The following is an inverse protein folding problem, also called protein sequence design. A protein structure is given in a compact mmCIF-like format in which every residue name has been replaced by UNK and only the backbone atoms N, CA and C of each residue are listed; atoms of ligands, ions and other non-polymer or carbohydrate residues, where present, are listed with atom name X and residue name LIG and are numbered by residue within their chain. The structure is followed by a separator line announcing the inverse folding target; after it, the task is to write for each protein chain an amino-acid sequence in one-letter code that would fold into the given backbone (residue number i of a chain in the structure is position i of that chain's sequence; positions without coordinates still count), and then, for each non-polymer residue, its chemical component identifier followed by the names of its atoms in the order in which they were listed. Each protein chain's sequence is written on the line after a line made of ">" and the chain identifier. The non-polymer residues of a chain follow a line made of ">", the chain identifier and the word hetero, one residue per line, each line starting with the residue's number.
data_IF_452920907173
#
_entry.id   IF_452920907173
#
_cell.length_a   1.000
_cell.length_b   1.000
_cell.length_c   1.000
_cell.angle_alpha   90.00
_cell.angle_beta   90.00
_cell.angle_gamma   90.00
#
_symmetry.space_group_name_H-M   'P 1'
#
loop_
_entity.id
_entity.type
_entity.pdbx_description
1 polymer ?
#
# COMPACT_ATOMS: atom_id res chain seq x y z
N UNK A 1 -6.64 4.01 -10.84
CA UNK A 1 -6.68 3.08 -11.73
C UNK A 1 -6.35 1.78 -11.22
N UNK A 2 -7.01 1.06 -11.14
CA UNK A 2 -6.86 -0.62 -10.40
C UNK A 2 -6.60 -1.72 -12.01
N UNK A 3 -6.02 -2.54 -11.84
CA UNK A 3 -5.88 -3.31 -12.65
C UNK A 3 -5.46 -4.79 -12.00
N UNK A 4 -6.57 -5.68 -12.48
CA UNK A 4 -6.49 -7.17 -12.14
C UNK A 4 -6.06 -8.24 -13.16
N UNK A 5 -5.33 -9.34 -13.11
CA UNK A 5 -5.29 -10.02 -13.52
C UNK A 5 -5.77 -11.84 -13.00
N UNK A 6 -6.27 -12.14 -13.20
CA UNK A 6 -6.85 -13.97 -13.32
C UNK A 6 -6.77 -15.07 -14.15
N UNK A 7 -6.83 -16.48 -13.26
CA UNK A 7 -6.57 -17.67 -14.02
C UNK A 7 -5.10 -17.52 -14.34
N UNK A 8 -4.54 -18.46 -15.10
CA UNK A 8 -3.29 -19.13 -15.15
C UNK A 8 -2.32 -18.39 -15.97
N UNK A 9 -2.43 -16.76 -16.41
CA UNK A 9 -1.82 -15.85 -16.53
C UNK A 9 -1.40 -14.80 -15.39
N UNK A 10 -1.95 -15.17 -14.41
CA UNK A 10 -1.79 -14.47 -13.13
C UNK A 10 0.02 -14.72 -13.05
N UNK A 11 0.37 -15.70 -12.80
CA UNK A 11 1.75 -16.30 -12.37
C UNK A 11 2.97 -15.38 -13.99
N UNK A 12 2.17 -15.65 -14.55
CA UNK A 12 3.08 -14.86 -15.90
C UNK A 12 3.43 -13.40 -15.55
N UNK A 13 2.07 -13.47 -15.25
CA UNK A 13 2.25 -11.20 -15.04
C UNK A 13 2.84 -10.98 -13.44
N UNK A 14 3.00 -11.80 -12.60
CA UNK A 14 3.04 -11.09 -11.18
C UNK A 14 4.97 -12.02 -10.82
N UNK A 15 5.50 -12.22 -12.08
CA UNK A 15 6.76 -12.35 -12.32
C UNK A 15 7.66 -11.41 -12.91
N UNK A 16 6.55 -10.69 -13.99
CA UNK A 16 7.02 -9.44 -15.15
C UNK A 16 7.41 -8.28 -14.19
N UNK A 17 5.71 -8.12 -13.33
CA UNK A 17 5.78 -6.86 -13.07
C UNK A 17 6.85 -6.58 -11.31
N UNK A 18 7.26 -5.58 -11.26
CA UNK A 18 8.28 -5.25 -9.78
C UNK A 18 7.30 -4.09 -9.40
N UNK A 19 7.13 -3.60 -8.22
CA UNK A 19 6.44 -2.77 -7.27
C UNK A 19 7.94 -1.93 -7.34
N UNK A 20 7.06 -0.34 -8.05
CA UNK A 20 8.20 1.01 -7.84
C UNK A 20 8.63 1.02 -9.28
N UNK A 21 8.72 -0.22 -10.26
CA UNK A 21 8.72 0.23 -11.51
C UNK A 21 7.72 0.89 -12.51
N UNK A 22 8.51 1.25 -13.57
CA UNK A 22 6.98 1.96 -14.70
C UNK A 22 6.75 0.77 -15.67
N UNK A 23 5.62 0.76 -16.04
CA UNK A 23 5.22 -0.22 -17.09
C UNK A 23 3.89 0.10 -18.19
N UNK A 24 4.27 -0.12 -19.72
CA UNK A 24 3.31 0.57 -20.50
C UNK A 24 2.63 -0.82 -20.51
N UNK A 25 1.14 -0.83 -20.26
CA UNK A 25 0.04 -1.79 -21.08
C UNK A 25 -0.58 -1.36 -21.67
N UNK A 26 -0.43 -2.36 -23.28
CA UNK A 26 -0.93 -2.42 -24.22
C UNK A 26 -2.06 -3.75 -24.45
N UNK A 27 -3.02 -3.40 -24.92
CA UNK A 27 -4.37 -4.24 -25.17
C UNK A 27 -4.84 -5.48 -24.19
N UNK A 28 -5.12 -3.74 -23.33
CA UNK A 28 -5.85 -3.91 -21.62
C UNK A 28 -7.62 -3.92 -22.20
N UNK A 29 -8.21 -5.11 -21.27
CA UNK A 29 -9.42 -4.95 -21.34
C UNK A 29 -10.10 -3.80 -20.36
N UNK A 30 -11.36 -3.29 -19.82
CA UNK A 30 -11.97 -2.29 -19.67
C UNK A 30 -13.15 -2.78 -19.07
N UNK A 31 -13.45 -2.90 -17.92
CA UNK A 31 -14.76 -3.66 -17.36
C UNK A 31 -15.38 -2.72 -16.10
N UNK A 32 -16.57 -2.53 -15.76
CA UNK A 32 -17.34 -1.89 -14.17
C UNK A 32 -16.50 -2.65 -13.26
N UNK A 33 -16.47 -1.70 -12.45
CA UNK A 33 -16.53 -2.76 -11.17
C UNK A 33 -18.54 -2.63 -10.59
N UNK A 34 -19.23 -2.11 -11.05
CA UNK A 34 -20.08 -2.29 -10.88
C UNK A 34 -20.94 -3.81 -11.46
N UNK A 35 -21.76 -4.49 -10.21
CA UNK A 35 -21.87 -5.89 -10.44
C UNK A 35 -20.38 -7.39 -11.11
N UNK A 36 -19.40 -6.61 -10.63
CA UNK A 36 -18.71 -7.37 -10.72
C UNK A 36 -18.28 -8.21 -9.24
N UNK A 37 -18.14 -9.36 -9.25
CA UNK A 37 -17.54 -9.75 -7.79
C UNK A 37 -16.20 -9.54 -7.82
N UNK A 38 -15.45 -9.18 -8.56
CA UNK A 38 -14.11 -8.59 -8.04
C UNK A 38 -14.20 -7.87 -7.45
N UNK A 39 -14.80 -6.73 -7.40
CA UNK A 39 -15.03 -5.68 -6.74
C UNK A 39 -15.14 -6.08 -5.17
N UNK A 40 -15.38 -6.81 -4.50
CA UNK A 40 -15.71 -7.37 -3.43
C UNK A 40 -14.23 -8.45 -2.81
N UNK A 41 -13.81 -9.02 -4.04
CA UNK A 41 -12.89 -9.98 -3.67
C UNK A 41 -11.62 -9.00 -3.57
N UNK A 42 -11.47 -7.69 -4.54
CA UNK A 42 -10.17 -6.55 -4.38
C UNK A 42 -10.57 -5.44 -3.94
N UNK A 43 -11.48 -4.98 -3.28
CA UNK A 43 -11.70 -3.47 -2.95
C UNK A 43 -11.62 -2.60 -4.40
N UNK A 44 -11.96 -3.15 -5.31
CA UNK A 44 -12.04 -2.02 -6.14
C UNK A 44 -12.09 -0.68 -5.95
N UNK A 45 -12.35 0.43 -5.80
CA UNK A 45 -12.32 1.80 -5.60
C UNK A 45 -12.75 2.59 -7.05
N UNK A 46 -12.30 2.54 -7.83
CA UNK A 46 -12.84 2.95 -9.04
C UNK A 46 -14.35 2.48 -9.94
N UNK A 47 -15.17 3.52 -10.28
CA UNK A 47 -16.03 2.60 -11.37
C UNK A 47 -15.76 1.93 -12.53
N UNK A 48 -14.20 1.43 -12.59
CA UNK A 48 -14.13 0.83 -13.60
C UNK A 48 -12.54 0.50 -13.15
N UNK A 49 -11.75 -1.31 -13.85
CA UNK A 49 -10.98 -1.65 -12.85
C UNK A 49 -10.29 -2.02 -15.01
N UNK A 50 -8.89 -2.15 -14.96
CA UNK A 50 -8.63 -2.70 -16.03
C UNK A 50 -8.06 -4.15 -16.04
N UNK A 51 -8.59 -4.92 -16.70
CA UNK A 51 -8.38 -6.23 -16.88
C UNK A 51 -7.22 -6.97 -17.82
N UNK A 52 -6.85 -7.40 -17.41
CA UNK A 52 -4.81 -8.18 -18.06
C UNK A 52 -5.29 -9.65 -18.21
N UNK A 53 -5.14 -9.83 -19.69
CA UNK A 53 -5.14 -11.33 -20.30
C UNK A 53 -4.21 -11.44 -20.72
N UNK A 54 -4.16 -12.49 -21.37
CA UNK A 54 -2.90 -13.37 -22.10
C UNK A 54 -2.51 -12.70 -23.57
N UNK A 55 -3.14 -11.76 -23.89
CA UNK A 55 -3.72 -10.76 -24.84
C UNK A 55 -2.56 -9.60 -24.43
N UNK A 56 -1.98 -8.70 -23.49
CA UNK A 56 -2.24 -7.45 -22.98
C UNK A 56 -0.05 -7.83 -22.80
N UNK A 57 0.33 -6.76 -23.56
CA UNK A 57 1.56 -6.29 -23.69
C UNK A 57 2.22 -5.15 -22.82
N UNK A 58 3.15 -5.78 -21.66
CA UNK A 58 3.99 -5.40 -20.89
C UNK A 58 4.81 -5.09 -21.90
N UNK A 59 5.18 -3.57 -21.41
CA UNK A 59 6.77 -3.38 -22.26
C UNK A 59 7.32 -2.08 -20.96
N UNK A 60 8.99 -2.49 -20.88
CA UNK A 60 9.41 -0.88 -19.98
C UNK A 60 9.54 -0.08 -21.03
N UNK A 61 8.81 1.53 -20.80
CA UNK A 61 8.99 2.57 -21.48
C UNK A 61 10.62 2.84 -21.87
N UNK A 62 10.88 3.58 -23.08
CA UNK A 62 12.40 3.84 -23.33
C UNK A 62 12.91 4.84 -22.39
N UNK A 63 11.98 6.02 -22.00
CA UNK A 63 12.02 6.86 -21.39
C UNK A 63 11.54 6.53 -19.86
N UNK A 64 12.08 6.72 -18.92
CA UNK A 64 12.11 6.88 -17.25
C UNK A 64 10.74 7.96 -17.35
N UNK A 65 9.60 7.56 -17.04
CA UNK A 65 8.45 8.33 -17.10
C UNK A 65 8.63 8.22 -15.12
N UNK A 66 9.19 9.12 -15.12
CA UNK A 66 9.35 9.26 -13.30
C UNK A 66 7.47 9.54 -12.66
N UNK A 67 6.36 8.52 -12.83
CA UNK A 67 5.10 8.07 -12.08
C UNK A 67 5.84 8.69 -10.57
N UNK A 68 5.29 10.06 -9.92
CA UNK A 68 5.58 10.01 -8.72
C UNK A 68 5.10 9.24 -8.22
N UNK A 69 5.79 7.55 -7.73
CA UNK A 69 5.46 6.57 -6.85
C UNK A 69 4.31 6.13 -6.29
N UNK A 70 4.65 7.72 -5.27
CA UNK A 70 3.64 8.07 -4.21
C UNK A 70 3.94 9.20 -3.42
N UNK A 71 2.46 9.84 -3.30
CA UNK A 71 1.02 9.70 -3.19
C UNK A 71 0.57 11.05 -3.88
N UNK A 72 -0.98 10.31 -4.04
CA UNK A 72 -1.55 11.62 -5.52
C UNK A 72 -2.00 12.68 -4.51
N UNK A 73 -2.66 12.13 -2.92
CA UNK A 73 -2.74 13.60 -2.06
C UNK A 73 -2.95 13.36 -0.83
N UNK A 74 -1.89 13.91 -0.03
CA UNK A 74 -1.58 14.06 1.54
C UNK A 74 -2.90 14.05 2.18
N UNK A 75 -3.20 13.42 2.78
CA UNK A 75 -4.23 13.55 3.82
C UNK A 75 -3.34 14.01 5.23
N UNK A 76 -4.50 15.19 5.82
CA UNK A 76 -3.75 15.86 7.19
C UNK A 76 -4.28 14.55 8.21
N UNK A 77 -3.61 14.16 9.01
CA UNK A 77 -3.60 13.43 10.31
C UNK A 77 -5.18 13.93 10.55
N UNK A 78 -5.57 14.77 11.22
CA UNK A 78 -7.27 15.21 11.27
C UNK A 78 -8.23 15.08 10.87
N UNK A 79 -8.02 14.82 9.91
CA UNK A 79 -8.76 14.26 8.63
C UNK A 79 -8.75 12.31 8.07
N UNK A 80 -7.75 12.04 8.17
CA UNK A 80 -7.60 10.76 8.96
C UNK A 80 -8.00 10.02 9.51
N UNK A 81 -8.69 10.47 10.66
CA UNK A 81 -9.18 9.85 11.89
C UNK A 81 -10.69 9.87 11.26
N UNK A 82 -10.69 11.25 10.85
CA UNK A 82 -12.46 10.86 10.04
C UNK A 82 -12.77 10.55 9.02
N UNK A 83 -11.53 9.97 8.58
CA UNK A 83 -12.48 8.70 7.68
C UNK A 83 -13.06 7.28 7.72
N UNK A 84 -14.15 7.21 7.24
CA UNK A 84 -15.00 5.59 7.40
C UNK A 84 -13.00 4.65 7.86
N UNK A 85 -13.75 3.49 8.13
CA UNK A 85 -12.73 2.32 7.82
C UNK A 85 -12.89 1.54 7.23
N UNK A 86 -11.63 0.93 6.74
CA UNK A 86 -11.29 0.38 5.06
C UNK A 86 -10.85 1.36 4.09
N UNK A 87 -10.97 2.50 4.62
CA UNK A 87 -10.41 3.55 3.16
C UNK A 87 -9.07 3.75 3.22
N UNK A 88 -8.61 3.74 2.26
CA UNK A 88 -7.02 4.07 1.79
C UNK A 88 -6.98 5.49 1.83
N UNK A 89 -5.82 6.16 2.75
CA UNK A 89 -4.85 7.39 2.64
C UNK A 89 -3.75 7.30 2.37
N UNK A 90 -3.41 8.59 2.03
CA UNK A 90 -1.93 8.78 1.69
C UNK A 90 -1.71 9.51 2.85
N UNK A 91 -0.37 9.13 3.79
CA UNK A 91 -0.03 9.90 4.60
C UNK A 91 1.56 10.51 4.94
N UNK A 92 2.34 11.24 5.00
CA UNK A 92 3.58 11.43 5.32
C UNK A 92 3.94 11.89 7.00
N UNK A 93 5.15 11.25 7.05
CA UNK A 93 5.36 12.14 8.59
C UNK A 93 6.94 11.85 9.15
N UNK A 94 7.18 11.92 9.98
CA UNK A 94 8.41 11.40 10.98
C UNK A 94 8.45 10.12 11.14
N UNK A 95 9.67 9.44 11.19
CA UNK A 95 9.40 8.17 12.25
C UNK A 95 9.86 8.71 13.71
N UNK A 96 9.06 8.43 14.35
CA UNK A 96 9.58 9.24 15.94
C UNK A 96 9.62 7.60 17.00
N UNK A 97 9.11 6.68 16.66
CA UNK A 97 9.00 5.01 17.14
C UNK A 97 8.96 4.06 16.38
N UNK A 98 9.58 3.05 16.59
CA UNK A 98 9.59 1.50 15.90
C UNK A 98 9.66 0.28 16.87
N UNK A 99 8.40 -0.14 17.24
CA UNK A 99 8.30 -1.59 18.27
C UNK A 99 9.03 -2.78 17.46
N UNK A 100 9.58 -3.04 18.48
CA UNK A 100 10.20 -5.04 18.27
C UNK A 100 9.11 -5.37 17.29
N UNK A 101 9.86 -6.52 16.46
CA UNK A 101 8.89 -7.36 15.91
C UNK A 101 8.30 -8.14 16.57
N UNK A 102 6.56 -8.13 16.73
CA UNK A 102 6.00 -8.97 17.64
C UNK A 102 5.82 -10.36 16.29
N UNK A 103 5.74 -11.52 17.18
CA UNK A 103 5.25 -12.59 17.06
C UNK A 103 6.34 -13.50 16.17
N UNK A 104 7.39 -12.88 15.62
CA UNK A 104 8.57 -13.57 14.88
C UNK A 104 9.08 -14.81 15.45
N UNK A 105 8.66 -15.86 16.64
CA UNK A 105 9.02 -16.86 17.00
C UNK A 105 7.85 -17.78 17.14
N UNK A 106 6.49 -17.03 16.68
CA UNK A 106 5.21 -17.72 16.84
C UNK A 106 4.74 -18.20 15.24
N UNK A 107 5.15 -19.63 14.61
CA UNK A 107 4.95 -20.24 13.56
C UNK A 107 3.52 -19.97 13.30
N UNK A 108 2.93 -19.61 14.22
CA UNK A 108 0.88 -19.46 14.20
C UNK A 108 0.70 -17.98 14.06
N UNK A 109 1.91 -16.83 14.28
CA UNK A 109 1.40 -15.35 14.14
C UNK A 109 2.16 -14.54 12.90
N UNK A 110 1.35 -14.14 12.09
CA UNK A 110 1.98 -13.24 11.02
C UNK A 110 2.80 -11.85 12.15
N UNK A 111 4.30 -11.84 11.90
CA UNK A 111 5.02 -10.92 12.30
C UNK A 111 4.76 -9.38 11.85
N UNK A 112 4.88 -8.80 13.03
CA UNK A 112 4.20 -7.43 12.76
C UNK A 112 4.97 -6.53 13.42
N UNK A 113 4.50 -5.37 13.54
CA UNK A 113 5.26 -4.24 14.13
C UNK A 113 4.47 -3.08 14.17
N UNK A 114 4.48 -2.32 14.93
CA UNK A 114 3.74 -0.27 15.11
C UNK A 114 4.89 0.40 14.76
N UNK A 115 4.76 1.29 13.72
CA UNK A 115 5.40 2.37 13.61
C UNK A 115 4.56 4.14 13.88
N UNK A 116 5.47 4.42 14.81
CA UNK A 116 4.93 5.72 15.09
C UNK A 116 5.49 6.75 13.55
N UNK A 117 4.16 7.36 13.30
CA UNK A 117 4.62 8.90 12.74
C UNK A 117 4.00 9.74 13.35
N UNK A 118 4.96 10.89 13.35
CA UNK A 118 4.38 12.38 13.69
C UNK A 118 4.55 13.33 12.12
N UNK A 119 3.38 14.16 12.39
CA UNK A 119 3.41 15.63 11.48
C UNK A 119 3.83 16.96 12.06
N UNK A 120 3.81 17.67 11.38
CA UNK A 120 4.76 19.09 11.87
C UNK A 120 4.01 19.69 12.63
N UNK A 121 2.87 19.40 13.26
CA UNK A 121 1.87 19.60 14.33
C UNK A 121 2.35 18.83 15.60
N UNK A 122 3.45 18.10 15.94
CA UNK A 122 3.53 17.16 16.89
C UNK A 122 2.18 15.66 17.11
N UNK A 123 1.30 16.05 16.03
CA UNK A 123 0.08 14.90 16.18
C UNK A 123 0.83 13.75 15.55
N UNK A 124 0.56 12.85 16.19
CA UNK A 124 0.73 10.90 16.33
C UNK A 124 -0.03 10.27 15.72
N UNK A 125 0.52 9.24 14.66
CA UNK A 125 -0.32 8.03 14.05
C UNK A 125 0.27 7.13 14.33
N UNK A 126 -0.16 6.10 14.49
CA UNK A 126 0.10 4.34 14.64
C UNK A 126 -0.54 3.71 13.57
N UNK A 127 1.05 3.41 12.37
CA UNK A 127 0.94 2.39 11.68
C UNK A 127 0.84 0.92 11.84
N UNK A 128 0.40 -0.37 11.79
CA UNK A 128 0.51 -1.42 12.08
C UNK A 128 0.94 -1.73 10.43
N UNK A 129 2.03 -2.14 10.65
CA UNK A 129 2.75 -2.74 9.83
C UNK A 129 2.87 -4.15 9.95
N UNK A 130 2.58 -5.21 8.63
CA UNK A 130 2.07 -6.91 8.59
C UNK A 130 3.41 -7.06 7.17
N UNK A 131 2.97 -8.70 7.74
CA UNK A 131 3.38 -8.86 6.36
C UNK A 131 4.84 -8.81 5.64
N UNK A 132 4.38 -8.70 3.95
CA UNK A 132 5.63 -8.56 3.25
C UNK A 132 6.62 -7.21 3.54
N UNK A 133 5.78 -6.29 4.07
CA UNK A 133 6.24 -5.25 4.14
C UNK A 133 7.45 -4.93 4.94
N UNK A 134 7.30 -5.67 6.25
CA UNK A 134 8.27 -6.16 7.21
C UNK A 134 9.37 -6.38 6.61
N UNK A 135 9.37 -7.46 5.37
CA UNK A 135 10.60 -8.02 5.06
C UNK A 135 11.60 -6.84 4.35
N UNK A 136 10.84 -6.79 3.10
CA UNK A 136 11.21 -5.32 2.13
C UNK A 136 11.92 -4.14 3.06
N UNK A 137 11.42 -3.50 4.14
CA UNK A 137 12.27 -2.53 5.23
C UNK A 137 12.61 -2.56 5.78
N UNK A 138 12.52 -3.62 6.81
CA UNK A 138 13.42 -4.31 7.94
C UNK A 138 14.12 -3.53 8.14
N UNK A 139 15.58 -3.44 7.71
CA UNK A 139 16.60 -2.90 8.07
C UNK A 139 16.83 -1.27 7.88
N UNK A 140 15.60 -0.64 6.58
CA UNK A 140 16.13 1.14 6.77
C UNK A 140 15.58 1.92 8.12
N UNK A 141 14.49 1.14 8.40
CA UNK A 141 13.80 1.83 9.77
C UNK A 141 14.21 1.89 11.15
N UNK A 142 15.03 1.18 11.49
CA UNK A 142 15.55 0.90 12.79
C UNK A 142 16.77 2.26 13.32
N UNK A 143 18.20 2.61 11.96
CA UNK A 143 18.52 3.44 11.96
C UNK A 143 17.65 4.89 11.99
N UNK A 144 16.51 5.12 11.49
CA UNK A 144 15.37 5.97 11.38
C UNK A 144 14.99 6.35 13.31
N UNK A 145 14.85 5.69 13.71
CA UNK A 145 14.38 5.74 15.11
C UNK A 145 15.00 7.04 16.02
N UNK A 146 16.70 6.52 15.89
CA UNK A 146 17.29 7.40 16.70
C UNK A 146 18.40 8.79 16.13
N UNK A 147 17.72 9.25 15.11
CA UNK A 147 17.90 10.24 14.56
C UNK A 147 16.79 11.28 14.44
N UNK A 148 15.67 10.85 14.42
CA UNK A 148 14.61 11.42 13.99
C UNK A 148 14.98 12.34 12.40
N UNK A 149 15.25 11.54 12.06
CA UNK A 149 15.86 12.24 10.25
C UNK A 149 14.81 11.71 9.53
N UNK A 150 13.92 11.02 9.75
CA UNK A 150 13.20 10.37 8.38
C UNK A 150 11.69 10.49 8.93
N UNK A 151 11.97 10.91 7.48
CA UNK A 151 10.13 10.75 7.11
C UNK A 151 10.08 10.08 6.11
N UNK A 152 8.37 9.71 5.76
CA UNK A 152 8.09 8.88 5.15
C UNK A 152 6.88 8.78 4.93
N UNK A 153 6.55 8.41 3.55
CA UNK A 153 5.27 8.80 2.98
C UNK A 153 4.88 7.63 2.93
N UNK A 154 3.35 7.07 3.14
CA UNK A 154 2.71 5.40 3.20
C UNK A 154 1.64 5.88 2.83
N UNK A 155 0.79 4.76 1.90
CA UNK A 155 -0.63 4.40 1.50
C UNK A 155 -0.96 3.32 2.73
N UNK A 156 -1.92 4.07 3.47
CA UNK A 156 -2.01 3.40 4.73
C UNK A 156 -3.82 3.22 4.85
N UNK A 157 -4.24 1.58 5.30
CA UNK A 157 -5.71 1.61 5.03
C UNK A 157 -6.24 1.89 6.81
N UNK A 158 -6.97 2.67 6.93
CA UNK A 158 -7.50 2.89 8.04
C UNK A 158 -8.44 1.79 8.86
N UNK A 159 -7.89 1.69 9.68
CA UNK A 159 -8.63 0.49 10.82
C UNK A 159 -9.17 0.98 12.03
N UNK A 160 -10.41 0.79 12.03
CA UNK A 160 -11.36 1.38 13.48
C UNK A 160 -11.68 0.10 14.33
N UNK A 161 -10.51 0.48 15.40
CA UNK A 161 -10.84 -0.18 16.73
C UNK A 161 -12.32 -0.24 17.34
N UNK A 162 -13.43 -0.48 16.84
CA UNK A 162 -14.36 -0.93 17.56
C UNK A 162 -14.71 -0.77 18.73
N UNK A 163 -14.07 -0.33 19.67
CA UNK A 163 -15.04 -0.31 20.98
C UNK A 163 -16.04 -0.72 20.88
N UNK A 164 -16.64 -2.06 21.88
CA UNK A 164 -17.68 -2.52 22.02
C UNK A 164 -17.81 -2.45 23.32
N UNK A 165 -18.39 -1.17 23.73
CA UNK A 165 -18.96 -0.57 24.83
C UNK A 165 -20.05 -1.07 25.43
#
# INVERSE_FOLDING_TARGET
>A
MEAVACGEHTMMISNYIVEGETYDFLRIGCAPTYGDPLRYSFHLCLDYFVSLSQHTIINVPPITIWILIYPQTWSFYEGVYQQPADTFVDVIGLVVYVSKIHGRNDVRKRPSRHVVLMNERGMVMIIHVKDRHLVQNIWEWRPAETQLRTMVALHVKVDRISRNS
#
